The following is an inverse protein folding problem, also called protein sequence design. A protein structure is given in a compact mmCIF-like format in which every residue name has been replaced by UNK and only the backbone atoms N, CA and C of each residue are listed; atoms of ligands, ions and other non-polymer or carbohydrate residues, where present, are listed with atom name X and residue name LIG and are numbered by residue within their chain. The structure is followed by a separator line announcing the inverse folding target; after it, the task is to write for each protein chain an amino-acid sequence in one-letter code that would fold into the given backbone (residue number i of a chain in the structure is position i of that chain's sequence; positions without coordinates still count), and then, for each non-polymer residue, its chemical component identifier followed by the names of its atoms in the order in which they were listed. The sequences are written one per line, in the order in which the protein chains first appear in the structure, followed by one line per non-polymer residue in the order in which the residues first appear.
data_IF_391037347432
#
_entry.id   IF_391037347432
#
_cell.length_a   1.000
_cell.length_b   1.000
_cell.length_c   1.000
_cell.angle_alpha   90.00
_cell.angle_beta   90.00
_cell.angle_gamma   90.00
#
_symmetry.space_group_name_H-M   'P 1'
#
loop_
_entity.id
_entity.type
_entity.pdbx_description
1 polymer ?
#
# COMPACT_ATOMS: atom_id res chain seq x y z
N UNK A 1 -0.40 -25.62 7.26
CA UNK A 1 -0.83 -24.24 7.11
C UNK A 1 -1.71 -24.12 7.16
N UNK A 2 -2.58 -23.15 8.39
CA UNK A 2 -3.45 -22.99 8.66
C UNK A 2 -4.00 -21.57 7.76
N UNK A 3 -5.33 -20.97 6.74
CA UNK A 3 -5.77 -19.90 6.49
C UNK A 3 -6.50 -19.24 7.01
N UNK A 4 -5.80 -18.28 7.46
CA UNK A 4 -6.77 -16.96 8.39
C UNK A 4 -7.41 -15.72 6.68
N UNK A 5 -8.97 -16.25 6.83
CA UNK A 5 -9.34 -15.33 5.55
C UNK A 5 -9.86 -14.10 6.50
N UNK A 6 -9.64 -12.34 5.50
CA UNK A 6 -9.82 -11.13 6.32
C UNK A 6 -11.25 -10.93 6.42
N UNK A 7 -12.16 -11.90 5.56
CA UNK A 7 -13.90 -11.77 5.70
C UNK A 7 -14.24 -12.03 7.17
N UNK A 8 -13.81 -12.88 7.75
CA UNK A 8 -14.07 -13.58 9.44
C UNK A 8 -13.40 -12.89 10.44
N UNK A 9 -13.12 -11.38 9.97
CA UNK A 9 -12.47 -10.85 11.53
C UNK A 9 -12.23 -9.10 11.13
N UNK A 10 -13.18 -8.28 10.34
CA UNK A 10 -13.50 -7.33 10.59
C UNK A 10 -14.13 -7.10 11.65
N UNK A 11 -13.38 -6.83 12.67
CA UNK A 11 -14.45 -6.34 13.43
C UNK A 11 -15.68 -5.20 13.35
N UNK A 12 -16.80 -6.10 13.55
CA UNK A 12 -17.67 -5.12 13.10
C UNK A 12 -18.72 -3.97 14.88
N UNK A 13 -17.41 -3.14 14.45
CA UNK A 13 -18.22 -1.76 15.16
C UNK A 13 -18.91 -0.73 14.06
N UNK A 14 -19.63 -0.95 13.44
CA UNK A 14 -20.81 0.16 13.04
C UNK A 14 -22.22 -0.52 12.69
N UNK A 15 -22.94 -0.21 13.03
CA UNK A 15 -24.48 -0.96 12.66
C UNK A 15 -24.66 -0.44 11.22
N UNK A 16 -25.15 -1.59 10.45
CA UNK A 16 -25.46 -1.89 9.04
C UNK A 16 -26.52 -0.41 8.67
N UNK A 17 -25.94 0.25 7.53
CA UNK A 17 -26.49 1.36 6.84
C UNK A 17 -26.77 0.61 5.93
N UNK A 18 -27.60 0.04 4.99
CA UNK A 18 -28.18 0.11 4.22
C UNK A 18 -28.46 1.18 3.21
N UNK A 19 -27.95 1.67 2.28
CA UNK A 19 -27.87 2.86 1.57
C UNK A 19 -28.60 2.59 0.27
N UNK A 20 -30.11 2.71 -0.05
CA UNK A 20 -30.47 2.77 -1.08
C UNK A 20 -29.88 4.08 -1.87
N UNK A 21 -29.78 4.11 -2.89
CA UNK A 21 -29.18 5.76 -3.89
C UNK A 21 -30.40 5.05 -5.07
N UNK A 22 -31.26 6.09 -4.91
CA UNK A 22 -32.17 6.70 -5.71
C UNK A 22 -31.52 7.69 -6.65
N UNK A 23 -31.83 7.67 -7.83
CA UNK A 23 -31.03 8.73 -8.93
C UNK A 23 -31.71 10.14 -8.95
N UNK A 24 -30.62 11.39 -9.49
CA UNK A 24 -31.65 12.36 -10.67
C UNK A 24 -30.09 13.00 -10.73
N UNK A 25 -30.80 13.44 -12.11
CA UNK A 25 -29.75 13.70 -12.86
C UNK A 25 -29.75 16.00 -13.26
N UNK A 26 -29.29 16.43 -14.29
CA UNK A 26 -29.09 17.76 -14.70
C UNK A 26 -28.63 18.77 -13.93
N UNK A 27 -27.77 19.93 -14.08
CA UNK A 27 -27.75 20.47 -15.40
C UNK A 27 -26.76 21.45 -14.38
N UNK A 28 -25.68 22.10 -15.68
CA UNK A 28 -25.52 23.10 -16.83
C UNK A 28 -25.06 24.28 -16.02
N UNK A 29 -24.22 24.91 -17.06
CA UNK A 29 -23.44 26.36 -17.42
C UNK A 29 -23.03 27.58 -16.80
N UNK A 30 -21.68 27.86 -16.81
CA UNK A 30 -21.48 29.03 -16.17
C UNK A 30 -20.09 29.76 -16.77
N UNK A 31 -19.71 29.82 -17.48
CA UNK A 31 -18.57 30.69 -18.20
C UNK A 31 -18.59 32.39 -17.58
N UNK A 32 -17.84 32.41 -17.27
CA UNK A 32 -17.40 34.16 -16.95
C UNK A 32 -15.66 34.33 -17.55
N UNK A 33 -15.32 35.32 -18.06
CA UNK A 33 -13.76 35.85 -18.53
C UNK A 33 -13.71 37.44 -17.76
N UNK A 34 -12.13 37.41 -17.39
CA UNK A 34 -11.89 38.96 -16.88
C UNK A 34 -10.66 38.67 -16.64
N UNK A 35 -9.42 39.14 -17.34
CA UNK A 35 -8.67 40.26 -17.65
C UNK A 35 -7.52 40.48 -16.24
N UNK A 36 -6.60 40.33 -16.71
CA UNK A 36 -5.32 40.87 -16.92
C UNK A 36 -4.45 42.19 -15.58
N UNK A 37 -3.60 42.03 -15.06
CA UNK A 37 -2.76 42.69 -15.00
C UNK A 37 -1.31 42.12 -14.45
N UNK A 38 -0.47 42.30 -14.92
CA UNK A 38 1.33 42.81 -14.85
C UNK A 38 1.79 42.61 -13.56
N UNK A 39 3.20 42.00 -13.59
CA UNK A 39 4.02 42.45 -12.44
C UNK A 39 5.19 41.18 -12.54
N UNK A 40 6.04 41.93 -13.78
CA UNK A 40 7.38 41.18 -14.47
C UNK A 40 8.73 41.92 -13.91
N UNK A 41 9.09 41.23 -12.56
CA UNK A 41 10.78 42.29 -12.40
C UNK A 41 11.61 41.70 -12.57
N UNK A 42 12.41 41.23 -13.66
CA UNK A 42 13.63 41.02 -13.77
C UNK A 42 15.01 41.74 -13.33
N UNK A 43 15.46 41.24 -12.64
CA UNK A 43 16.82 41.53 -13.17
C UNK A 43 17.82 40.85 -12.37
N UNK A 44 18.58 40.09 -13.38
CA UNK A 44 19.99 39.40 -12.85
C UNK A 44 21.07 39.77 -11.84
N UNK A 45 21.73 39.03 -11.59
CA UNK A 45 23.12 39.40 -11.39
C UNK A 45 24.13 38.30 -11.16
N UNK A 46 25.17 38.09 -11.94
CA UNK A 46 25.87 36.91 -11.97
C UNK A 46 27.32 37.12 -11.71
N UNK A 47 27.69 36.34 -10.47
CA UNK A 47 29.55 36.74 -11.11
C UNK A 47 30.27 35.48 -10.17
N UNK A 48 30.76 35.03 -10.77
CA UNK A 48 31.92 33.78 -10.30
C UNK A 48 32.68 33.58 -9.29
N UNK A 49 33.10 33.26 -8.60
CA UNK A 49 34.81 32.64 -8.56
C UNK A 49 35.29 31.56 -8.02
N UNK A 50 35.41 30.24 -8.04
CA UNK A 50 36.87 29.58 -7.78
C UNK A 50 37.39 29.03 -5.95
N UNK A 51 37.42 28.25 -5.95
CA UNK A 51 38.72 27.61 -5.36
C UNK A 51 38.67 26.31 -4.98
N UNK A 52 40.22 25.62 -5.59
CA UNK A 52 40.17 23.94 -5.29
C UNK A 52 41.01 23.59 -4.02
N UNK A 53 41.01 22.62 -3.92
CA UNK A 53 41.84 21.72 -2.54
C UNK A 53 41.34 21.02 -1.75
N UNK A 54 41.42 19.53 -1.40
CA UNK A 54 42.04 18.36 -1.49
C UNK A 54 42.48 17.58 -0.09
N UNK A 55 42.66 16.43 -0.01
CA UNK A 55 43.49 15.59 0.59
C UNK A 55 42.82 15.26 2.18
N UNK A 56 41.65 13.70 1.62
CA UNK A 56 42.46 12.30 2.50
C UNK A 56 43.07 13.42 3.77
N UNK A 57 42.87 11.96 5.10
CA UNK A 57 43.27 10.49 5.52
C UNK A 57 42.70 10.10 7.00
N UNK A 58 42.63 8.48 6.85
CA UNK A 58 42.96 7.99 7.94
C UNK A 58 41.46 7.61 9.29
N UNK A 59 41.05 6.40 8.90
CA UNK A 59 40.66 5.16 10.18
C UNK A 59 41.31 5.29 11.54
N UNK A 60 40.56 5.30 12.59
CA UNK A 60 41.20 4.97 14.07
C UNK A 60 40.67 3.70 14.32
N UNK A 61 40.77 2.52 14.69
CA UNK A 61 40.05 1.72 14.84
C UNK A 61 40.31 1.08 16.69
N UNK A 62 38.76 1.96 17.60
CA UNK A 62 38.92 1.02 18.89
C UNK A 62 38.19 0.38 19.10
N UNK A 63 38.05 -1.14 18.53
CA UNK A 63 37.03 -2.25 18.82
C UNK A 63 37.12 -2.01 20.51
N UNK A 64 36.68 -1.63 21.48
CA UNK A 64 35.96 -1.73 23.04
C UNK A 64 35.00 -2.67 22.68
N UNK A 65 35.19 -4.08 23.40
CA UNK A 65 33.74 -5.06 23.50
C UNK A 65 32.52 -4.46 24.22
N UNK A 66 31.95 -4.43 23.49
CA UNK A 66 30.42 -4.19 24.23
C UNK A 66 30.27 -5.27 25.13
N UNK A 67 29.69 -5.44 26.07
CA UNK A 67 28.92 -7.05 26.82
C UNK A 67 27.77 -6.70 26.10
N UNK A 68 27.39 -6.99 24.86
CA UNK A 68 25.78 -6.80 24.50
C UNK A 68 24.94 -7.70 25.38
N UNK A 69 24.09 -6.66 26.25
CA UNK A 69 22.70 -7.44 26.74
C UNK A 69 21.47 -7.23 25.48
N UNK A 70 21.95 -7.92 24.96
CA UNK A 70 21.64 -7.69 23.25
C UNK A 70 19.97 -8.24 23.36
N UNK A 71 18.69 -7.54 23.23
CA UNK A 71 17.31 -8.34 23.18
C UNK A 71 17.84 -9.35 21.72
N UNK A 72 17.91 -10.64 22.13
CA UNK A 72 17.78 -12.11 20.74
C UNK A 72 16.65 -11.57 19.91
N UNK A 73 16.82 -11.45 19.11
CA UNK A 73 15.66 -11.16 17.55
C UNK A 73 15.73 -12.46 17.05
N UNK A 74 14.07 -12.60 16.25
CA UNK A 74 13.50 -13.40 16.20
C UNK A 74 13.19 -13.36 14.41
N UNK A 75 13.53 -13.86 13.46
CA UNK A 75 13.22 -13.36 11.72
C UNK A 75 12.14 -13.75 11.64
N UNK A 76 10.95 -13.48 10.97
CA UNK A 76 9.77 -13.38 10.88
C UNK A 76 9.56 -13.32 9.52
N UNK A 77 9.32 -14.16 8.91
CA UNK A 77 8.91 -14.43 7.53
C UNK A 77 6.89 -14.70 7.71
N UNK A 78 6.03 -13.58 7.55
CA UNK A 78 4.98 -13.30 7.45
C UNK A 78 4.08 -14.13 6.02
N UNK A 79 3.93 -14.73 5.85
CA UNK A 79 3.07 -15.59 4.40
C UNK A 79 1.68 -15.07 3.99
N UNK A 80 1.34 -14.06 2.84
CA UNK A 80 0.03 -14.00 2.55
C UNK A 80 -0.16 -14.70 1.46
N UNK A 81 -1.21 -14.71 1.13
CA UNK A 81 -1.74 -15.32 -0.28
C UNK A 81 -3.19 -14.68 -1.12
N UNK A 82 -3.37 -14.66 -1.79
CA UNK A 82 -4.94 -14.29 -2.38
C UNK A 82 -5.57 -15.43 -3.53
N UNK A 83 -6.77 -15.48 -2.78
CA UNK A 83 -7.53 -16.18 -3.73
C UNK A 83 -8.93 -15.90 -4.14
N UNK A 84 -9.26 -16.44 -4.94
CA UNK A 84 -11.03 -16.29 -5.52
C UNK A 84 -11.63 -17.33 -4.68
N UNK A 85 -12.94 -17.27 -4.41
CA UNK A 85 -13.18 -18.54 -3.70
C UNK A 85 -12.18 -19.26 -2.47
N UNK A 86 -12.27 -20.51 -3.34
CA UNK A 86 -11.37 -21.92 -2.95
C UNK A 86 -9.66 -21.77 -3.95
N UNK A 87 -10.04 -21.29 -4.70
CA UNK A 87 -8.64 -21.22 -5.64
C UNK A 87 -7.57 -20.09 -5.87
N UNK A 88 -6.42 -20.49 -5.20
CA UNK A 88 -5.65 -19.34 -5.58
C UNK A 88 -6.00 -18.15 -7.08
N UNK A 89 -5.39 -16.85 -6.74
CA UNK A 89 -5.51 -16.23 -7.53
C UNK A 89 -4.51 -15.99 -7.98
N UNK A 90 -4.45 -15.78 -9.30
CA UNK A 90 -3.01 -15.81 -10.27
C UNK A 90 -3.42 -15.26 -11.95
N UNK A 91 -3.01 -14.75 -12.51
CA UNK A 91 -2.84 -14.14 -14.02
C UNK A 91 -3.15 -14.89 -14.85
N UNK A 92 -4.31 -14.99 -16.01
CA UNK A 92 -4.46 -15.76 -16.68
C UNK A 92 -5.74 -17.03 -16.42
N UNK A 93 -5.60 -17.39 -15.41
CA UNK A 93 -6.78 -17.98 -14.77
C UNK A 93 -7.98 -17.46 -14.66
N UNK A 94 -8.83 -17.87 -15.18
CA UNK A 94 -10.33 -17.87 -15.62
C UNK A 94 -11.32 -18.31 -14.03
N UNK A 95 -12.04 -17.65 -13.55
CA UNK A 95 -13.06 -18.12 -12.39
C UNK A 95 -14.33 -17.78 -12.77
N UNK A 96 -15.03 -19.06 -12.21
CA UNK A 96 -17.15 -19.28 -13.10
C UNK A 96 -16.90 -19.21 -11.68
N UNK A 97 -18.47 -18.89 -12.15
CA UNK A 97 -19.71 -18.69 -10.83
C UNK A 97 -19.47 -17.17 -9.61
N UNK A 98 -18.95 -16.11 -10.22
CA UNK A 98 -18.60 -14.81 -9.63
C UNK A 98 -20.13 -13.86 -9.68
N UNK A 99 -20.44 -13.73 -8.31
CA UNK A 99 -22.03 -12.45 -8.36
C UNK A 99 -23.08 -13.32 -8.55
N UNK A 100 -23.87 -12.65 -8.25
CA UNK A 100 -25.37 -13.03 -8.56
C UNK A 100 -25.63 -13.63 -10.83
N UNK A 101 -24.52 -12.94 -11.00
CA UNK A 101 -25.12 -13.62 -12.92
C UNK A 101 -24.00 -14.26 -13.05
N UNK A 102 -23.15 -15.34 -12.09
CA UNK A 102 -22.63 -16.32 -12.18
C UNK A 102 -21.57 -15.81 -13.55
N UNK A 103 -21.05 -14.86 -13.25
CA UNK A 103 -19.91 -14.23 -14.18
C UNK A 103 -18.54 -15.12 -14.19
N UNK A 104 -17.65 -15.15 -15.08
CA UNK A 104 -16.73 -15.83 -15.43
C UNK A 104 -15.35 -14.48 -15.39
N UNK A 105 -14.65 -14.47 -14.56
CA UNK A 105 -13.94 -13.64 -14.36
C UNK A 105 -12.06 -13.79 -14.79
N UNK A 106 -11.22 -13.18 -14.96
CA UNK A 106 -9.82 -13.26 -15.09
C UNK A 106 -9.17 -11.67 -14.31
N UNK A 107 -8.39 -12.16 -13.70
CA UNK A 107 -6.96 -11.33 -12.75
C UNK A 107 -6.66 -10.20 -13.57
N UNK A 108 -6.90 -8.75 -13.33
CA UNK A 108 -5.84 -8.07 -14.26
C UNK A 108 -4.94 -7.27 -13.26
N UNK A 109 -5.29 -7.02 -12.04
CA UNK A 109 -4.04 -6.35 -11.23
C UNK A 109 -4.82 -6.69 -9.31
N UNK A 110 -3.85 -7.45 -8.98
CA UNK A 110 -4.21 -7.54 -7.74
C UNK A 110 -3.05 -7.57 -6.66
N UNK A 111 -2.97 -6.37 -6.12
CA UNK A 111 -1.89 -5.64 -4.73
C UNK A 111 -2.62 -4.84 -4.16
N UNK A 112 -1.56 -5.33 -3.05
CA UNK A 112 -2.50 -3.84 -1.65
C UNK A 112 -1.09 -4.17 -0.43
N UNK A 113 -0.61 -2.27 -0.37
CA UNK A 113 -0.03 -2.42 0.63
C UNK A 113 -0.52 -2.13 2.15
N UNK A 114 0.39 -2.93 3.05
CA UNK A 114 0.04 -3.15 5.03
C UNK A 114 1.34 -2.37 4.87
N UNK A 115 0.52 -1.90 6.25
CA UNK A 115 1.74 -1.27 7.21
C UNK A 115 0.86 -1.44 8.60
N UNK A 116 1.89 -0.74 9.88
CA UNK A 116 2.12 -0.81 10.95
C UNK A 116 1.58 -2.24 11.30
N UNK A 117 2.35 -3.38 11.18
CA UNK A 117 2.51 -4.38 10.96
C UNK A 117 3.22 -4.84 12.92
N UNK A 118 2.13 -5.34 13.40
CA UNK A 118 2.59 -5.78 14.83
C UNK A 118 2.23 -7.57 14.99
N UNK A 119 2.88 -8.09 16.00
CA UNK A 119 3.06 -9.35 16.87
C UNK A 119 2.13 -9.29 18.47
N UNK A 120 1.32 -10.00 18.37
CA UNK A 120 0.29 -9.76 19.65
C UNK A 120 0.87 -11.03 20.69
N UNK A 121 1.68 -10.69 21.68
CA UNK A 121 2.06 -11.52 22.77
C UNK A 121 0.82 -12.19 23.60
N UNK A 122 1.57 -13.11 24.51
CA UNK A 122 0.06 -13.85 25.45
C UNK A 122 -0.76 -12.94 26.66
N UNK A 123 0.20 -11.57 26.60
CA UNK A 123 -0.41 -10.55 27.52
C UNK A 123 -1.44 -9.49 26.61
N UNK A 124 -1.67 -9.89 25.25
CA UNK A 124 -2.56 -8.90 24.66
C UNK A 124 -1.63 -7.98 23.98
N UNK A 125 -0.56 -7.60 24.23
CA UNK A 125 0.16 -5.98 23.92
C UNK A 125 0.74 -6.69 22.31
N UNK A 126 0.76 -5.72 21.65
CA UNK A 126 1.33 -5.74 20.56
C UNK A 126 2.83 -5.16 20.34
N UNK A 127 4.07 -6.06 19.68
CA UNK A 127 5.08 -5.50 19.53
C UNK A 127 5.20 -5.58 17.74
N UNK A 128 5.58 -4.20 17.95
CA UNK A 128 5.96 -4.08 16.15
C UNK A 128 6.95 -4.52 15.81
N UNK A 129 6.45 -5.21 13.96
CA UNK A 129 7.91 -5.93 13.41
C UNK A 129 8.44 -5.08 12.71
N UNK A 130 9.82 -5.05 13.34
CA UNK A 130 11.03 -4.12 12.18
C UNK A 130 11.21 -4.65 10.69
N UNK A 131 10.64 -4.08 9.70
CA UNK A 131 10.94 -4.63 8.30
C UNK A 131 12.31 -4.43 8.05
N UNK A 132 12.20 -5.58 6.98
CA UNK A 132 13.30 -5.46 6.54
C UNK A 132 13.38 -4.88 5.34
N UNK A 133 14.63 -4.15 5.30
CA UNK A 133 14.20 -2.64 4.07
C UNK A 133 15.27 -3.46 2.74
N UNK A 134 14.44 -4.19 1.75
CA UNK A 134 15.25 -4.61 1.06
C UNK A 134 15.30 -3.98 -0.65
N UNK A 135 14.61 -2.62 -0.56
CA UNK A 135 14.90 -1.69 -1.83
C UNK A 135 13.88 -1.94 -2.55
N UNK A 136 12.72 -2.81 -2.79
CA UNK A 136 12.25 -3.55 -3.53
C UNK A 136 10.90 -3.20 -2.78
N UNK A 137 10.08 -4.59 -2.29
CA UNK A 137 9.03 -4.77 -1.73
C UNK A 137 8.58 -4.10 -0.21
N UNK A 138 9.61 -3.65 0.57
CA UNK A 138 9.38 -3.25 1.66
C UNK A 138 10.30 -1.39 2.54
N UNK A 139 9.62 -0.95 2.38
CA UNK A 139 10.19 0.57 2.79
C UNK A 139 9.22 1.13 4.04
N UNK A 140 10.74 1.37 5.21
CA UNK A 140 10.57 2.00 6.79
C UNK A 140 8.97 1.10 7.20
N UNK A 141 7.76 1.34 7.32
CA UNK A 141 7.14 0.42 8.09
C UNK A 141 5.93 -0.01 6.95
N UNK A 142 6.04 -0.09 5.65
CA UNK A 142 4.94 -0.05 4.76
C UNK A 142 5.91 -1.29 3.96
N UNK A 143 5.05 -2.43 3.49
CA UNK A 143 5.36 -3.41 2.53
C UNK A 143 4.00 -3.61 1.52
N UNK A 144 4.55 -3.82 0.35
CA UNK A 144 3.53 -4.10 -1.16
C UNK A 144 3.46 -5.69 -1.14
N UNK A 145 2.30 -5.83 -1.03
CA UNK A 145 1.96 -7.71 -1.72
C UNK A 145 1.74 -7.58 -3.21
N UNK A 146 2.28 -8.52 -3.53
CA UNK A 146 1.64 -8.46 -5.40
C UNK A 146 1.73 -10.14 -5.62
N UNK A 147 0.17 -9.90 -5.96
CA UNK A 147 -0.19 -11.56 -6.54
C UNK A 147 -0.85 -11.56 -7.87
N UNK A 148 0.15 -10.45 -9.19
CA UNK A 148 0.01 -10.06 -10.32
C UNK A 148 1.44 -10.62 -11.17
N UNK A 149 1.51 -11.15 -12.09
CA UNK A 149 2.82 -11.65 -12.32
C UNK A 149 3.38 -10.74 -13.79
N UNK A 150 2.43 -9.78 -14.01
CA UNK A 150 2.17 -8.99 -15.17
C UNK A 150 2.16 -9.94 -16.70
N UNK A 151 1.51 -11.15 -16.45
CA UNK A 151 1.35 -12.05 -17.93
C UNK A 151 -0.40 -11.89 -18.40
N UNK A 152 -0.61 -12.43 -19.29
CA UNK A 152 -2.18 -12.37 -19.58
C UNK A 152 -2.66 -11.42 -19.53
N UNK A 153 -4.35 -11.32 -18.84
CA UNK A 153 -4.80 -9.96 -18.27
C UNK A 153 -4.01 -8.89 -17.46
N UNK A 154 -2.87 -9.62 -16.62
CA UNK A 154 -2.36 -8.40 -15.75
C UNK A 154 -0.83 -7.70 -16.44
N UNK A 155 -0.84 -7.64 -17.95
CA UNK A 155 0.30 -7.03 -18.16
C UNK A 155 0.18 -5.67 -18.67
N UNK A 156 -0.93 -4.92 -18.71
CA UNK A 156 -1.17 -4.08 -18.54
C UNK A 156 -1.10 -2.61 -16.91
N UNK A 157 0.50 -2.25 -16.76
CA UNK A 157 1.30 -1.61 -15.70
C UNK A 157 0.85 -3.09 -14.55
N UNK A 158 1.13 -4.29 -14.74
CA UNK A 158 1.88 -5.46 -13.71
C UNK A 158 3.14 -5.02 -13.58
N UNK A 159 3.62 -5.94 -12.57
CA UNK A 159 5.24 -6.39 -12.55
C UNK A 159 5.21 -7.71 -12.49
N UNK A 160 6.40 -8.39 -12.84
CA UNK A 160 6.69 -9.92 -13.33
C UNK A 160 7.05 -10.71 -12.05
N UNK A 161 7.88 -9.78 -10.84
CA UNK A 161 7.78 -10.35 -9.79
C UNK A 161 6.43 -10.09 -9.31
N UNK A 162 6.90 -10.88 -8.22
CA UNK A 162 5.62 -11.54 -7.32
C UNK A 162 5.69 -11.27 -5.60
N UNK A 163 4.97 -11.13 -4.79
CA UNK A 163 5.62 -10.61 -2.92
C UNK A 163 4.70 -11.14 -2.55
N UNK A 164 4.50 -12.38 -2.31
CA UNK A 164 3.27 -12.84 -1.15
C UNK A 164 3.83 -12.62 0.43
N UNK A 165 5.14 -12.60 0.31
CA UNK A 165 5.66 -12.20 2.07
C UNK A 165 6.07 -11.23 2.57
N UNK A 166 6.12 -10.74 3.46
CA UNK A 166 6.61 -9.69 4.26
C UNK A 166 7.68 -10.58 5.54
N UNK A 167 9.02 -9.56 5.62
CA UNK A 167 9.90 -10.04 5.96
C UNK A 167 10.66 -9.10 7.41
N UNK A 168 10.51 -9.71 8.96
CA UNK A 168 11.11 -9.01 9.44
C UNK A 168 11.55 -9.40 10.72
N UNK A 169 12.46 -8.75 11.56
CA UNK A 169 12.88 -8.98 13.09
C UNK A 169 11.91 -8.44 14.35
N UNK A 170 11.74 -9.20 15.03
CA UNK A 170 11.01 -8.81 16.10
C UNK A 170 11.95 -9.49 17.44
N UNK A 171 11.55 -8.90 18.50
CA UNK A 171 12.37 -9.42 19.85
C UNK A 171 12.23 -10.76 20.14
N UNK A 172 12.55 -11.87 20.99
CA UNK A 172 12.59 -12.85 20.98
C UNK A 172 11.16 -13.11 22.60
N UNK A 173 10.04 -14.11 21.57
CA UNK A 173 8.65 -14.19 22.20
C UNK A 173 7.98 -14.76 22.13
N UNK A 174 6.80 -15.15 23.31
CA UNK A 174 5.73 -16.46 22.42
C UNK A 174 4.81 -15.18 21.96
N UNK A 175 4.35 -15.15 20.58
CA UNK A 175 3.20 -14.52 19.97
C UNK A 175 2.24 -15.40 19.66
N UNK A 176 0.97 -14.86 20.29
CA UNK A 176 -0.42 -15.54 19.82
C UNK A 176 -1.28 -14.98 18.21
N UNK A 177 -0.61 -13.79 17.77
CA UNK A 177 -1.75 -13.14 17.45
C UNK A 177 -0.55 -11.98 16.84
N UNK A 178 -1.44 -11.59 15.99
CA UNK A 178 -1.08 -10.16 14.57
C UNK A 178 -1.73 -9.16 14.77
N UNK A 179 -1.43 -8.10 14.05
CA UNK A 179 -2.45 -6.52 13.78
C UNK A 179 -1.19 -6.30 12.68
N UNK A 180 -2.04 -5.32 11.27
CA UNK A 180 -1.81 -4.83 11.01
C UNK A 180 -2.84 -3.89 9.94
N UNK A 181 -2.77 -3.07 9.44
CA UNK A 181 -3.31 -1.78 8.80
C UNK A 181 -3.03 -2.13 7.27
N UNK A 182 -4.16 -3.12 6.30
CA UNK A 182 -4.06 -2.36 4.84
C UNK A 182 -4.19 -1.13 4.72
N UNK A 183 -3.49 -0.29 3.85
CA UNK A 183 -3.30 1.27 3.91
C UNK A 183 -1.93 1.59 3.02
N UNK A 184 -1.56 2.82 3.15
CA UNK A 184 -0.49 3.72 3.11
C UNK A 184 -0.32 4.87 4.39
N UNK A 185 0.59 4.35 5.07
CA UNK A 185 0.46 5.47 5.99
C UNK A 185 0.59 7.27 5.60
N UNK A 186 -0.23 8.43 6.67
CA UNK A 186 -0.20 9.13 5.81
C UNK A 186 1.21 9.84 5.44
N UNK A 187 1.66 9.99 6.06
CA UNK A 187 3.25 10.18 6.23
C UNK A 187 3.78 9.69 5.35
N UNK A 188 3.48 8.96 4.43
CA UNK A 188 4.14 8.07 2.84
C UNK A 188 2.81 8.14 1.73
N UNK A 189 1.76 8.51 2.30
CA UNK A 189 0.36 8.57 0.95
C UNK A 189 0.81 9.63 -0.01
N UNK A 190 1.14 10.81 0.10
CA UNK A 190 1.15 11.74 -1.02
C UNK A 190 2.18 11.98 -1.92
N UNK A 191 3.76 11.48 -1.46
CA UNK A 191 4.92 11.72 -2.11
C UNK A 191 4.83 11.87 -3.31
N UNK A 192 5.49 12.19 -4.44
CA UNK A 192 5.73 12.21 -5.10
C UNK A 192 6.08 10.63 -5.97
N UNK A 193 5.05 10.19 -7.06
CA UNK A 193 5.44 8.92 -7.14
C UNK A 193 6.98 8.52 -7.99
N UNK A 194 7.67 9.58 -9.00
CA UNK A 194 9.04 9.85 -9.38
C UNK A 194 9.85 9.94 -8.93
N UNK A 195 9.90 10.38 -7.39
CA UNK A 195 11.10 10.34 -6.74
C UNK A 195 11.18 9.42 -5.73
N UNK A 196 10.13 8.79 -5.13
CA UNK A 196 9.78 8.16 -3.94
C UNK A 196 10.31 6.63 -4.57
N UNK A 197 11.14 5.81 -2.85
CA UNK A 197 11.97 5.03 -3.22
C UNK A 197 11.08 3.94 -3.07
N UNK A 198 10.96 2.28 -3.81
CA UNK A 198 10.69 1.26 -4.34
C UNK A 198 9.68 0.59 -2.56
N UNK A 199 8.61 0.14 -2.53
CA UNK A 199 7.49 0.18 -3.67
C UNK A 199 6.67 1.31 -4.21
N UNK A 200 7.04 2.91 -3.35
CA UNK A 200 5.72 3.79 -3.61
C UNK A 200 6.32 4.39 -5.03
N UNK A 201 7.02 3.67 -5.93
CA UNK A 201 7.39 4.22 -7.29
C UNK A 201 7.10 3.62 -8.33
N UNK A 202 5.54 2.57 -8.14
CA UNK A 202 5.01 2.28 -9.25
C UNK A 202 3.72 2.96 -9.83
N UNK A 203 3.93 4.29 -10.51
CA UNK A 203 2.59 4.39 -11.69
C UNK A 203 1.61 3.79 -10.82
N UNK A 204 1.17 2.75 -11.45
CA UNK A 204 0.05 1.85 -11.69
C UNK A 204 -0.95 1.95 -9.81
N UNK A 205 0.01 2.18 -8.69
CA UNK A 205 -0.27 1.90 -7.49
C UNK A 205 -0.63 3.62 -7.05
N UNK A 206 -0.54 4.33 -7.84
CA UNK A 206 -1.05 6.36 -7.78
C UNK A 206 -1.82 6.56 -8.76
N UNK A 207 -2.88 7.95 -7.77
CA UNK A 207 -3.93 8.37 -8.27
C UNK A 207 -3.13 10.05 -8.99
N UNK A 208 -2.52 10.30 -7.66
CA UNK A 208 -2.24 11.89 -7.93
C UNK A 208 -1.76 12.57 -6.91
N UNK A 209 -0.78 13.81 -6.79
CA UNK A 209 -0.67 13.93 -5.61
C UNK A 209 -1.56 14.26 -4.14
N UNK A 210 -2.46 14.36 -4.33
CA UNK A 210 -3.96 15.00 -4.19
C UNK A 210 -5.05 13.83 -2.95
N UNK A 211 -5.17 12.89 -4.20
CA UNK A 211 -5.55 11.29 -3.91
C UNK A 211 -4.47 10.50 -2.83
N UNK A 212 -2.92 10.89 -3.53
CA UNK A 212 -2.03 9.67 -2.92
C UNK A 212 -2.45 8.25 -3.36
N UNK A 213 -1.72 7.38 -2.85
CA UNK A 213 -1.64 6.22 -3.53
C UNK A 213 -2.59 5.62 -3.06
N UNK A 214 -3.17 4.31 -4.22
CA UNK A 214 -3.75 3.45 -4.66
C UNK A 214 -3.54 2.18 -3.08
N UNK A 215 -4.19 1.94 -1.84
CA UNK A 215 -3.57 1.35 -0.86
C UNK A 215 -3.84 -0.16 -1.31
N UNK A 216 -5.44 -0.55 -2.19
CA UNK A 216 -5.59 -2.08 -2.81
C UNK A 216 -6.01 -1.50 -4.68
N UNK A 217 -5.04 -2.37 -5.23
CA UNK A 217 -5.83 -2.44 -6.91
C UNK A 217 -6.45 -3.79 -6.96
N UNK A 218 -7.77 -3.76 -7.14
CA UNK A 218 -8.26 -5.04 -7.71
C UNK A 218 -8.80 -5.12 -9.07
N UNK A 219 -8.05 -5.26 -9.75
CA UNK A 219 -8.95 -4.93 -11.40
C UNK A 219 -9.22 -6.04 -12.48
N UNK A 220 -10.64 -6.58 -12.80
CA UNK A 220 -11.16 -7.67 -13.28
C UNK A 220 -11.63 -7.29 -14.41
N UNK A 221 -11.13 -8.76 -15.31
CA UNK A 221 -11.71 -8.91 -16.53
C UNK A 221 -13.35 -9.37 -16.27
N UNK A 222 -14.18 -9.90 -16.99
CA UNK A 222 -14.70 -10.57 -17.09
C UNK A 222 -16.05 -10.43 -18.59
N UNK A 223 -16.55 -11.70 -18.37
CA UNK A 223 -17.52 -12.28 -19.53
C UNK A 223 -18.47 -11.33 -20.20
N UNK A 224 -18.98 -9.83 -19.63
CA UNK A 224 -19.73 -9.16 -20.08
C UNK A 224 -19.09 -8.41 -21.10
N UNK A 225 -19.50 -8.44 -22.85
CA UNK A 225 -18.85 -7.75 -24.01
C UNK A 225 -19.55 -6.30 -24.18
N UNK A 226 -20.27 -5.42 -23.05
CA UNK A 226 -20.90 -4.40 -22.65
C UNK A 226 -20.23 -3.48 -21.77
N UNK A 227 -19.36 -4.02 -20.59
CA UNK A 227 -18.58 -3.85 -19.33
C UNK A 227 -17.85 -4.92 -19.25
N UNK A 228 -16.73 -5.05 -19.88
CA UNK A 228 -15.80 -6.29 -19.51
C UNK A 228 -15.09 -5.96 -18.76
N UNK A 229 -14.20 -4.96 -18.39
CA UNK A 229 -13.67 -4.28 -16.76
C UNK A 229 -14.24 -4.23 -15.83
N UNK A 230 -14.10 -4.53 -14.62
CA UNK A 230 -14.62 -3.67 -13.88
C UNK A 230 -13.04 -3.76 -12.57
N UNK A 231 -13.32 -2.50 -12.01
CA UNK A 231 -11.75 -1.89 -11.15
C UNK A 231 -12.83 -1.49 -9.85
N UNK A 232 -11.93 -1.70 -9.05
CA UNK A 232 -12.11 -1.31 -7.32
C UNK A 232 -10.50 -1.27 -6.81
N UNK A 233 -10.63 0.26 -6.70
CA UNK A 233 -9.35 0.79 -5.80
C UNK A 233 -9.24 1.27 -4.34
N UNK A 234 -8.90 0.99 -3.54
CA UNK A 234 -8.99 1.40 -2.05
C UNK A 234 -7.84 2.51 -1.75
N UNK A 235 -7.74 4.01 -1.43
CA UNK A 235 -7.38 4.27 -0.99
C UNK A 235 -7.92 5.98 -0.04
N UNK A 236 -7.24 7.00 0.19
CA UNK A 236 -7.67 8.00 0.95
C UNK A 236 -8.62 8.70 -0.22
N UNK A 237 -9.63 9.74 0.51
CA UNK A 237 -11.04 10.40 -0.18
C UNK A 237 -11.14 11.71 0.51
N UNK A 238 -11.78 12.62 -0.10
CA UNK A 238 -11.87 13.94 0.47
C UNK A 238 -10.46 14.28 1.36
N UNK A 239 -9.40 14.37 0.54
CA UNK A 239 -8.33 14.93 0.90
C UNK A 239 -8.08 16.40 0.14
N UNK A 240 -7.68 17.31 0.57
CA UNK A 240 -7.98 18.70 0.86
C UNK A 240 -6.43 19.30 0.73
N UNK A 241 -6.16 19.88 -0.52
CA UNK A 241 -4.84 20.59 -1.11
C UNK A 241 -4.84 21.80 -2.07
N UNK A 242 -4.09 22.34 -2.21
CA UNK A 242 -3.95 23.52 -3.41
C UNK A 242 -4.94 23.21 -4.97
N UNK A 243 -4.57 22.19 -5.10
CA UNK A 243 -4.80 21.89 -6.32
C UNK A 243 -4.46 19.98 -6.27
N UNK A 244 -4.98 19.30 -7.60
CA UNK A 244 -4.68 17.69 -7.67
C UNK A 244 -3.30 17.34 -7.87
N UNK A 245 -2.33 18.57 -8.26
CA UNK A 245 -0.50 18.08 -8.26
C UNK A 245 -0.04 18.66 -6.64
N UNK A 246 -0.37 18.73 -5.92
CA UNK A 246 -0.51 19.12 -4.35
C UNK A 246 -0.71 17.89 -3.39
N UNK A 247 0.46 16.98 -2.45
CA UNK A 247 -0.09 16.49 -1.42
C UNK A 247 -1.24 17.75 -0.36
N UNK A 248 -1.92 16.77 0.55
CA UNK A 248 -2.42 17.89 1.23
C UNK A 248 -1.50 18.07 2.69
N UNK A 249 -1.86 18.54 3.50
CA UNK A 249 -1.21 18.81 4.77
C UNK A 249 -1.26 18.46 5.82
N UNK A 250 -2.60 17.91 5.74
CA UNK A 250 -3.51 17.02 6.66
C UNK A 250 -4.10 15.71 6.35
N UNK A 251 -4.64 15.11 7.32
CA UNK A 251 -5.06 13.77 6.85
C UNK A 251 -6.53 14.11 6.01
N UNK A 252 -6.55 13.11 5.15
CA UNK A 252 -8.11 13.22 4.61
C UNK A 252 -9.11 13.15 4.94
N UNK A 253 -10.45 13.83 4.73
CA UNK A 253 -11.93 13.41 5.25
C UNK A 253 -11.79 11.89 5.66
N UNK A 254 -11.95 10.82 4.68
CA UNK A 254 -11.97 9.54 4.86
C UNK A 254 -10.35 8.93 4.72
N UNK A 255 -9.71 8.56 5.70
CA UNK A 255 -8.35 8.20 5.36
C UNK A 255 -8.32 6.48 4.70
N UNK A 256 -9.49 5.76 4.83
CA UNK A 256 -9.36 4.72 4.02
C UNK A 256 -8.63 3.65 4.80
N UNK A 257 -8.48 3.49 6.18
CA UNK A 257 -7.00 2.97 6.40
C UNK A 257 -7.77 1.65 7.01
N UNK A 258 -7.72 -0.12 6.83
CA UNK A 258 -8.86 -0.92 7.26
C UNK A 258 -7.44 -2.06 8.69
N UNK A 259 -7.84 -1.75 9.55
CA UNK A 259 -6.65 -2.00 10.60
C UNK A 259 -7.34 -3.79 10.34
N UNK A 260 -6.40 -4.67 10.46
CA UNK A 260 -6.84 -6.06 10.61
C UNK A 260 -6.45 -7.07 11.82
N UNK A 261 -7.21 -7.81 12.72
CA UNK A 261 -6.58 -8.75 13.87
C UNK A 261 -6.57 -9.82 13.70
N UNK A 262 -5.95 -10.50 13.81
CA UNK A 262 -6.29 -11.63 14.40
C UNK A 262 -5.82 -12.28 15.43
N UNK A 263 -6.54 -12.54 16.70
CA UNK A 263 -6.42 -12.69 18.04
C UNK A 263 -5.82 -14.37 18.19
N UNK A 264 -5.55 -15.21 17.22
CA UNK A 264 -5.11 -16.33 17.35
C UNK A 264 -4.17 -16.08 16.38
N UNK A 265 -3.42 -16.49 15.58
CA UNK A 265 -2.39 -16.31 14.72
C UNK A 265 -0.89 -16.65 14.59
N UNK A 266 -0.32 -18.22 14.32
CA UNK A 266 0.62 -18.72 14.13
C UNK A 266 1.67 -18.38 13.07
N UNK A 267 2.53 -17.14 13.76
CA UNK A 267 3.19 -16.97 12.28
C UNK A 267 4.25 -18.25 11.54
N UNK A 268 4.84 -18.93 12.14
CA UNK A 268 5.53 -20.12 11.70
C UNK A 268 4.93 -20.98 10.52
N UNK A 269 3.16 -21.11 10.84
CA UNK A 269 2.65 -21.72 10.30
C UNK A 269 1.34 -21.60 9.21
N UNK A 270 0.81 -19.97 9.81
CA UNK A 270 -0.71 -20.06 9.49
C UNK A 270 -0.06 -18.76 8.07
N UNK A 271 -1.25 -18.51 7.04
CA UNK A 271 -1.58 -17.72 6.12
C UNK A 271 -2.46 -16.78 6.28
N UNK A 272 -2.21 -15.58 5.69
CA UNK A 272 -3.35 -14.71 5.73
C UNK A 272 -3.81 -14.89 4.33
N UNK A 273 -5.59 -14.98 4.28
CA UNK A 273 -5.67 -14.94 2.44
C UNK A 273 -6.91 -14.04 2.91
N UNK A 274 -6.69 -13.13 1.63
CA UNK A 274 -7.13 -11.98 0.91
C UNK A 274 -8.18 -12.90 0.23
#
# INVERSE_FOLDING_TARGET
MTRRTLLSHVALHAPALTMVLCASACGDDGSDDGQDEVGDTTDADTTDADTTTDSTDTADDTTTGDSDTGVELLDIDLHFAAAVGDQPAACGQSYEGIGSQATTIEIQDLRFFVHDIALIDGMGQAVPLTLAQDGLWQYETLALLDFEDGSAACQDGGTAELNATVVGTIPDGDYVGIRFTLGVPFALNHHAVDAAPSPLNLPSMFWNWQGGYKFARVDLLNDNPDSPAWYWHQGSTGCESAGPMEGPTEECARPNRLPVEFTSFDVASDTIVL
#
